data_IF_232703663565
#
_entry.id   IF_232703663565
#
_cell.length_a   1.000
_cell.length_b   1.000
_cell.length_c   1.000
_cell.angle_alpha   90.00
_cell.angle_beta   90.00
_cell.angle_gamma   90.00
#
_symmetry.space_group_name_H-M   'P 1'
#
loop_
_entity.id
_entity.type
_entity.pdbx_description
1 polymer ?
#
# COMPACT_ATOMS: atom_id res chain seq x y z
N UNK A 1 4.80 0.23 11.16
CA UNK A 1 5.48 -0.82 10.27
C UNK A 1 6.49 0.46 9.77
N UNK A 2 6.33 1.23 8.82
CA UNK A 2 6.95 2.35 7.97
C UNK A 2 7.86 3.24 8.99
N UNK A 3 7.32 3.35 10.43
CA UNK A 3 8.14 4.06 11.22
C UNK A 3 9.06 3.54 11.90
N UNK A 4 8.83 2.10 12.32
CA UNK A 4 9.49 1.13 12.88
C UNK A 4 10.63 0.77 11.78
N UNK A 5 10.41 0.18 10.50
CA UNK A 5 11.38 0.07 9.53
C UNK A 5 11.83 0.98 9.33
N UNK A 6 11.92 2.96 9.13
CA UNK A 6 12.92 3.43 8.68
C UNK A 6 13.73 4.12 10.00
N UNK A 7 12.89 3.57 11.55
CA UNK A 7 13.42 4.02 12.83
C UNK A 7 13.01 5.52 13.16
N UNK A 8 11.80 5.94 12.60
CA UNK A 8 11.04 7.25 12.65
C UNK A 8 10.18 7.10 13.87
N UNK A 9 10.79 7.94 15.19
CA UNK A 9 9.85 8.58 16.24
C UNK A 9 8.36 9.24 15.80
N UNK A 10 7.45 8.23 15.67
CA UNK A 10 6.07 8.72 15.23
C UNK A 10 5.35 9.03 16.52
N UNK A 11 4.83 9.85 16.77
CA UNK A 11 3.93 10.20 18.20
C UNK A 11 2.54 10.38 17.73
N UNK A 12 2.11 11.27 17.00
CA UNK A 12 0.85 11.34 16.46
C UNK A 12 0.45 10.83 15.00
N UNK A 13 -0.87 9.70 14.97
CA UNK A 13 -1.52 9.56 13.40
C UNK A 13 -2.31 10.39 13.05
N UNK A 14 -3.07 10.79 11.93
CA UNK A 14 -3.93 11.26 11.49
C UNK A 14 -4.04 10.67 10.33
N UNK A 15 -5.61 9.98 9.85
CA UNK A 15 -6.15 9.50 8.94
C UNK A 15 -7.66 9.79 8.14
N UNK A 16 -7.78 10.20 6.87
CA UNK A 16 -8.75 10.70 6.46
C UNK A 16 -8.95 9.64 5.30
N UNK A 17 -10.64 9.88 5.49
CA UNK A 17 -11.42 8.57 4.68
C UNK A 17 -12.63 9.04 3.88
N UNK A 18 -12.01 9.42 2.59
CA UNK A 18 -13.16 10.31 1.83
C UNK A 18 -14.24 9.07 0.76
N UNK A 19 -15.13 9.42 0.06
CA UNK A 19 -15.47 9.16 -0.75
C UNK A 19 -15.37 9.88 -2.25
N UNK A 20 -14.81 8.87 -3.65
CA UNK A 20 -14.66 9.63 -4.89
C UNK A 20 -15.99 9.23 -5.15
N UNK A 21 -16.64 10.82 -5.53
CA UNK A 21 -17.45 10.75 -6.50
C UNK A 21 -17.58 10.67 -7.78
N UNK A 22 -18.53 9.89 -9.02
CA UNK A 22 -18.12 10.19 -10.05
C UNK A 22 -18.71 11.25 -11.04
N UNK A 23 -18.21 12.13 -11.30
CA UNK A 23 -18.34 13.33 -12.56
C UNK A 23 -19.05 12.78 -13.50
N UNK A 24 -19.41 11.62 -14.42
CA UNK A 24 -19.66 11.12 -15.00
C UNK A 24 -19.78 9.59 -14.49
N UNK A 25 -21.00 9.27 -15.79
CA UNK A 25 -21.18 7.45 -15.60
C UNK A 25 -19.44 6.83 -16.54
N UNK A 26 -19.46 5.89 -15.54
CA UNK A 26 -18.44 4.95 -15.89
C UNK A 26 -18.87 3.75 -15.94
N UNK A 27 -18.25 3.20 -17.20
CA UNK A 27 -18.64 1.56 -17.62
C UNK A 27 -17.26 0.71 -17.33
N UNK A 28 -17.59 0.11 -16.57
CA UNK A 28 -16.12 -1.05 -17.03
C UNK A 28 -17.05 -2.27 -17.14
N UNK A 29 -16.54 -3.63 -17.68
CA UNK A 29 -16.94 -4.75 -18.07
C UNK A 29 -17.76 -5.29 -16.52
N UNK A 30 -17.95 -5.16 -15.42
CA UNK A 30 -17.76 -5.22 -14.28
C UNK A 30 -19.17 -5.10 -13.58
N UNK A 31 -19.24 -3.88 -13.99
CA UNK A 31 -20.02 -2.65 -13.28
C UNK A 31 -20.09 -1.41 -13.92
N UNK A 32 -21.17 -1.12 -13.59
CA UNK A 32 -21.83 0.95 -13.72
C UNK A 32 -21.85 1.69 -13.21
N UNK A 33 -21.12 2.71 -12.74
CA UNK A 33 -21.31 3.76 -11.72
C UNK A 33 -21.92 4.84 -12.64
N UNK A 34 -23.27 5.53 -11.78
CA UNK A 34 -23.88 6.85 -12.70
C UNK A 34 -23.23 7.91 -11.82
N UNK A 35 -23.27 9.00 -12.65
CA UNK A 35 -22.74 10.47 -11.91
C UNK A 35 -23.34 10.63 -11.14
N UNK A 36 -22.92 11.34 -10.03
CA UNK A 36 -23.50 11.46 -8.64
C UNK A 36 -23.03 10.20 -7.66
N UNK A 37 -22.95 9.17 -8.31
CA UNK A 37 -22.70 7.84 -7.46
C UNK A 37 -20.94 7.83 -6.60
N UNK A 38 -21.33 7.18 -5.52
CA UNK A 38 -19.95 6.72 -5.01
C UNK A 38 -19.07 5.94 -5.85
N UNK A 39 -17.63 6.25 -6.45
CA UNK A 39 -17.01 5.58 -7.35
C UNK A 39 -15.70 4.91 -7.01
N UNK A 40 -15.36 5.00 -5.56
CA UNK A 40 -14.67 4.56 -4.78
C UNK A 40 -14.16 5.36 -3.35
N UNK A 41 -12.61 5.32 -2.72
CA UNK A 41 -12.59 5.92 -1.85
C UNK A 41 -10.91 6.44 -2.05
N UNK A 42 -10.65 8.00 -1.32
CA UNK A 42 -9.47 8.48 -1.23
C UNK A 42 -9.00 8.62 0.10
N UNK A 43 -8.19 8.33 0.54
CA UNK A 43 -7.60 7.74 2.27
C UNK A 43 -6.14 8.76 1.97
N UNK A 44 -5.91 9.35 2.88
CA UNK A 44 -4.74 9.75 3.41
C UNK A 44 -4.55 9.64 4.51
N UNK A 45 -3.45 9.48 5.21
CA UNK A 45 -2.44 8.86 6.34
C UNK A 45 -1.61 9.91 6.16
N UNK A 46 -1.35 10.31 7.82
CA UNK A 46 0.20 11.25 8.44
C UNK A 46 0.42 10.40 9.47
N UNK A 47 1.81 10.63 9.60
CA UNK A 47 2.82 10.22 11.03
C UNK A 47 3.71 11.18 11.13
N UNK A 48 3.44 12.20 12.47
CA UNK A 48 4.08 13.44 12.95
C UNK A 48 4.95 12.84 13.99
N UNK A 49 5.99 13.82 13.58
CA UNK A 49 7.00 13.81 15.29
C UNK A 49 6.90 15.29 15.85
N UNK A 50 6.45 15.36 16.61
CA UNK A 50 5.95 16.45 17.17
C UNK A 50 5.64 17.54 15.80
N UNK A 51 5.51 18.69 15.68
CA UNK A 51 5.11 19.13 14.62
C UNK A 51 5.50 19.02 13.25
N UNK A 52 6.27 18.11 13.07
CA UNK A 52 7.10 17.59 11.63
C UNK A 52 6.34 16.27 10.93
N UNK A 53 5.70 16.46 10.24
CA UNK A 53 5.22 15.29 9.53
C UNK A 53 6.71 14.49 8.69
N UNK A 54 6.40 13.04 9.00
CA UNK A 54 7.45 12.35 8.92
C UNK A 54 7.21 11.15 7.47
N UNK A 55 5.71 11.04 7.94
CA UNK A 55 5.23 10.09 6.65
C UNK A 55 3.85 10.64 6.15
N UNK A 56 3.99 10.39 4.98
CA UNK A 56 2.43 10.79 3.92
C UNK A 56 2.16 9.34 3.33
N UNK A 57 0.85 9.12 3.56
CA UNK A 57 0.50 7.64 2.54
C UNK A 57 -0.97 8.28 2.05
N UNK A 58 -0.52 8.34 0.40
CA UNK A 58 -1.90 8.54 -0.03
C UNK A 58 -2.94 7.20 -0.79
N UNK A 59 -3.79 6.91 -1.06
CA UNK A 59 -4.75 5.66 -1.94
C UNK A 59 -5.84 6.57 -2.34
N UNK A 60 -5.48 6.06 -3.51
CA UNK A 60 -6.66 6.89 -3.93
C UNK A 60 -7.32 4.98 -5.41
N UNK A 61 -8.18 4.79 -4.91
CA UNK A 61 -8.85 3.40 -5.30
C UNK A 61 -9.95 3.77 -5.77
N UNK A 62 -10.52 4.29 -7.12
CA UNK A 62 -12.32 3.96 -7.79
C UNK A 62 -11.85 3.82 -9.19
N UNK A 63 -13.32 3.55 -9.78
CA UNK A 63 -13.40 3.44 -10.95
C UNK A 63 -13.04 4.32 -11.79
N UNK A 64 -12.73 3.76 -12.57
CA UNK A 64 -12.33 5.14 -13.83
C UNK A 64 -11.30 6.10 -13.44
N UNK A 65 -10.11 5.16 -12.99
CA UNK A 65 -9.09 6.23 -12.86
C UNK A 65 -8.18 5.90 -14.03
N UNK A 66 -7.52 7.42 -14.78
CA UNK A 66 -7.10 7.20 -15.53
C UNK A 66 -5.49 6.82 -15.73
N UNK A 67 -4.78 7.14 -14.59
CA UNK A 67 -3.63 6.62 -14.76
C UNK A 67 -3.26 6.09 -13.43
N UNK A 68 -3.42 4.83 -13.38
CA UNK A 68 -2.81 3.99 -12.37
C UNK A 68 -1.15 3.66 -11.79
N UNK A 69 -0.91 3.67 -11.02
CA UNK A 69 0.64 3.68 -10.35
C UNK A 69 1.06 3.63 -8.49
N UNK A 70 2.06 3.16 -8.59
CA UNK A 70 1.97 3.27 -7.20
C UNK A 70 3.53 4.00 -7.40
N UNK A 71 3.88 4.68 -6.46
CA UNK A 71 5.14 6.01 -6.08
C UNK A 71 5.77 6.10 -4.64
N UNK A 72 7.00 5.81 -4.33
CA UNK A 72 7.20 5.85 -3.13
C UNK A 72 8.70 6.96 -3.11
N UNK A 73 8.77 7.73 -2.21
CA UNK A 73 9.18 9.49 -2.06
C UNK A 73 10.14 8.88 -0.88
N UNK A 74 11.25 8.88 -0.47
CA UNK A 74 12.38 8.57 0.43
C UNK A 74 12.88 10.37 0.22
N UNK A 75 12.50 11.21 1.22
CA UNK A 75 13.72 12.38 1.62
C UNK A 75 15.50 11.82 2.02
N UNK A 76 16.04 11.66 1.63
CA UNK A 76 17.00 11.35 3.00
C UNK A 76 18.53 11.98 1.87
N UNK A 77 19.36 11.21 2.06
CA UNK A 77 21.02 11.35 1.24
C UNK A 77 21.53 10.06 0.85
N UNK A 78 21.10 9.51 -0.28
CA UNK A 78 20.79 10.26 -1.53
C UNK A 78 18.78 10.34 -1.29
N UNK A 79 18.33 11.38 -2.00
CA UNK A 79 16.66 11.33 -1.81
C UNK A 79 16.10 9.84 -3.19
N UNK A 80 15.40 9.60 -2.89
CA UNK A 80 15.11 8.27 -3.49
C UNK A 80 13.81 8.19 -3.88
N UNK A 81 13.46 7.89 -5.65
CA UNK A 81 12.22 8.07 -5.71
C UNK A 81 11.72 6.58 -6.78
N UNK A 82 10.65 5.85 -5.97
CA UNK A 82 10.43 4.67 -6.88
C UNK A 82 9.05 4.19 -7.53
N UNK A 83 9.03 4.17 -8.33
CA UNK A 83 7.30 4.24 -9.48
C UNK A 83 7.21 3.15 -10.17
N UNK A 84 6.03 2.55 -9.74
CA UNK A 84 5.50 1.61 -10.70
C UNK A 84 4.17 1.66 -11.93
N UNK A 85 4.58 2.18 -12.63
CA UNK A 85 3.76 2.51 -13.67
C UNK A 85 3.19 1.44 -14.09
N UNK A 86 1.25 2.14 -14.03
CA UNK A 86 0.80 0.87 -13.84
C UNK A 86 0.01 0.03 -12.82
N UNK A 87 0.78 0.63 -11.49
CA UNK A 87 0.60 -0.09 -10.36
C UNK A 87 0.23 -1.28 -10.18
N UNK A 88 0.63 -1.93 -8.95
CA UNK A 88 0.48 -3.51 -8.23
C UNK A 88 -0.90 -4.01 -8.46
N UNK A 89 -1.26 -4.72 -9.26
CA UNK A 89 -2.47 -5.58 -9.07
C UNK A 89 -2.67 -6.15 -7.68
N UNK A 90 -3.66 -5.37 -6.87
CA UNK A 90 -3.63 -5.72 -5.60
C UNK A 90 -3.99 -7.23 -5.01
N UNK A 91 -4.93 -7.78 -6.00
CA UNK A 91 -5.69 -9.10 -5.78
C UNK A 91 -3.76 -10.40 -5.79
N UNK A 92 -3.83 -9.87 -6.88
CA UNK A 92 -1.95 -11.02 -7.37
C UNK A 92 -0.80 -10.69 -6.58
N UNK A 93 -0.56 -9.66 -6.09
CA UNK A 93 0.02 -8.71 -4.79
C UNK A 93 -0.19 -9.59 -3.68
N UNK A 94 -1.25 -9.37 -2.87
CA UNK A 94 -1.67 -10.06 -1.81
C UNK A 94 -1.77 -11.36 -1.93
N UNK A 95 -2.06 -12.93 -2.97
CA UNK A 95 -1.41 -13.88 -2.87
C UNK A 95 -0.40 -14.40 -2.94
N UNK A 96 -0.05 -13.47 -3.87
CA UNK A 96 1.92 -13.64 -3.84
C UNK A 96 2.61 -13.52 -2.41
N UNK A 97 2.28 -12.30 -1.94
CA UNK A 97 2.58 -12.29 -0.18
C UNK A 97 2.44 -13.40 0.54
N UNK A 98 1.38 -14.01 0.11
CA UNK A 98 0.48 -14.90 1.28
C UNK A 98 1.70 -16.22 1.11
N UNK A 99 1.72 -16.32 -0.40
CA UNK A 99 2.76 -17.68 -0.56
C UNK A 99 4.13 -17.98 -0.21
N UNK A 100 4.37 -16.34 -0.46
CA UNK A 100 5.62 -16.14 -0.66
C UNK A 100 6.03 -16.13 1.46
N UNK A 101 5.04 -15.44 2.01
CA UNK A 101 5.19 -15.87 3.88
C UNK A 101 6.13 -16.97 4.08
N UNK A 102 5.07 -18.27 3.38
CA UNK A 102 4.78 -19.71 3.69
C UNK A 102 6.74 -20.12 4.27
N UNK A 103 7.31 -19.83 4.00
CA UNK A 103 8.70 -20.39 4.16
C UNK A 103 9.20 -19.68 5.77
N UNK A 104 8.70 -18.45 5.81
CA UNK A 104 9.27 -17.86 6.14
C UNK A 104 8.30 -17.88 8.02
N UNK A 105 7.06 -17.90 7.81
CA UNK A 105 6.22 -18.41 9.23
C UNK A 105 6.11 -20.12 9.55
N UNK A 106 6.75 -20.62 8.80
CA UNK A 106 7.30 -22.06 8.97
C UNK A 106 8.83 -21.82 10.07
N UNK A 107 9.19 -21.02 9.77
CA UNK A 107 10.48 -21.07 10.60
C UNK A 107 10.57 -20.00 11.84
N UNK A 108 9.63 -19.31 11.97
CA UNK A 108 9.12 -18.22 12.91
C UNK A 108 8.35 -18.85 14.06
N UNK A 109 9.19 -18.25 15.12
CA UNK A 109 8.45 -18.34 16.54
C UNK A 109 7.12 -18.72 16.97
N UNK A 110 6.49 -19.58 17.49
CA UNK A 110 5.05 -20.18 17.66
C UNK A 110 4.64 -18.70 18.76
N UNK A 111 3.66 -18.71 18.13
CA UNK A 111 2.64 -17.44 18.50
C UNK A 111 2.18 -16.31 17.26
N UNK A 112 1.46 -15.46 18.08
CA UNK A 112 1.02 -14.69 17.01
C UNK A 112 1.97 -13.67 16.28
N UNK A 113 1.78 -13.59 15.12
CA UNK A 113 2.88 -12.96 14.49
C UNK A 113 2.35 -12.20 13.31
N UNK A 114 3.02 -10.72 13.56
CA UNK A 114 2.59 -9.93 12.28
C UNK A 114 3.74 -9.69 11.51
N UNK A 115 3.80 -8.84 10.10
CA UNK A 115 4.50 -8.72 9.32
C UNK A 115 5.75 -7.45 9.97
N UNK A 116 5.56 -7.11 10.80
CA UNK A 116 6.45 -6.33 11.97
C UNK A 116 7.75 -7.35 12.60
N UNK A 117 6.99 -8.41 12.86
CA UNK A 117 8.25 -9.90 13.57
C UNK A 117 8.78 -10.59 12.53
N UNK A 118 8.58 -10.59 10.96
CA UNK A 118 9.04 -11.55 10.40
C UNK A 118 9.96 -10.39 9.25
N UNK A 119 10.66 -11.57 8.58
CA UNK A 119 11.61 -10.90 7.43
C UNK A 119 10.54 -10.45 6.43
N UNK A 120 11.22 -9.38 5.82
CA UNK A 120 9.93 -9.49 4.39
C UNK A 120 9.93 -10.86 3.36
N UNK A 121 9.32 -10.89 2.85
CA UNK A 121 8.45 -11.58 1.95
C UNK A 121 9.47 -11.74 0.64
N UNK A 122 10.07 -12.94 -0.16
CA UNK A 122 10.34 -12.25 -1.31
C UNK A 122 10.33 -13.75 -2.12
N UNK A 123 10.26 -13.81 -3.15
CA UNK A 123 10.21 -15.28 -4.14
C UNK A 123 11.48 -15.62 -3.73
N UNK A 124 11.46 -16.58 -3.25
CA UNK A 124 12.68 -18.33 -3.27
C UNK A 124 13.14 -18.16 -4.35
N UNK A 125 14.56 -18.52 -4.82
CA UNK A 125 15.06 -18.78 -5.90
C UNK A 125 14.21 -20.50 -6.29
N UNK A 126 13.86 -20.63 -7.70
CA UNK A 126 13.58 -21.60 -8.27
C UNK A 126 14.17 -22.92 -7.97
N UNK A 127 14.24 -23.94 -7.19
CA UNK A 127 14.54 -25.41 -6.76
C UNK A 127 15.60 -25.58 -8.20
N UNK A 128 16.88 -25.42 -8.29
CA UNK A 128 17.40 -26.51 -9.53
C UNK A 128 17.00 -27.63 -9.35
N UNK A 129 16.88 -28.19 -10.71
CA UNK A 129 15.91 -29.28 -10.85
C UNK A 129 17.46 -30.25 -10.78
#
# INVERSE_FOLDING_TARGET
MVSDALGLAVDEISETIEPVVARERVTTPFLEVAAGQVAGVHQIARGFAGSTEKIYMELQMFVGATDPGDTVEITGNPNLTLTIPGGTHGDIATASVVVNCIPTILAAQAGLRTSRDLPMCFLPPAAKP
#
